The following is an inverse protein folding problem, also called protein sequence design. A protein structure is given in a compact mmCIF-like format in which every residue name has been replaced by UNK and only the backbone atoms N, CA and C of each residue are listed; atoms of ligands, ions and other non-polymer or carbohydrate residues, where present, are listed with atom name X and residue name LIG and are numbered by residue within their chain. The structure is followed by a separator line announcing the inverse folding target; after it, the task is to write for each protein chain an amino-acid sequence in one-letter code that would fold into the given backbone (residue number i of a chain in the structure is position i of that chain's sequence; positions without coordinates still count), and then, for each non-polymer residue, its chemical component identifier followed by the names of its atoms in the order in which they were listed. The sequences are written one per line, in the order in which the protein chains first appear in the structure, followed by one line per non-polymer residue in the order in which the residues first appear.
data_IF_987718113503
#
_entry.id   IF_987718113503
#
_cell.length_a   1.000
_cell.length_b   1.000
_cell.length_c   1.000
_cell.angle_alpha   90.00
_cell.angle_beta   90.00
_cell.angle_gamma   90.00
#
_symmetry.space_group_name_H-M   'P 1'
#
loop_
_entity.id
_entity.type
_entity.pdbx_description
1 polymer ?
#
# COMPACT_ATOMS: atom_id res chain seq x y z
N UNK A 1 15.71 -8.34 -24.94
CA UNK A 1 17.09 -7.38 -24.73
C UNK A 1 17.58 -7.49 -23.95
N UNK A 2 18.92 -8.11 -24.00
CA UNK A 2 19.75 -8.15 -22.62
C UNK A 2 20.51 -6.87 -22.11
N UNK A 3 19.79 -6.26 -20.96
CA UNK A 3 20.76 -5.22 -20.57
C UNK A 3 21.71 -5.08 -19.82
N UNK A 4 23.02 -5.54 -21.11
CA UNK A 4 24.28 -5.55 -21.02
C UNK A 4 24.78 -4.16 -20.94
N UNK A 5 24.25 -3.33 -21.16
CA UNK A 5 24.66 -1.93 -21.13
C UNK A 5 24.20 -1.07 -19.73
N UNK A 6 23.40 -1.77 -18.81
CA UNK A 6 22.85 -1.39 -17.81
C UNK A 6 22.32 -0.06 -18.61
N UNK A 7 21.52 0.36 -19.77
CA UNK A 7 20.97 1.50 -19.52
C UNK A 7 19.35 1.74 -19.50
N UNK A 8 18.91 0.19 -18.72
CA UNK A 8 17.59 0.51 -17.63
C UNK A 8 17.72 -0.08 -16.49
N UNK A 9 16.90 0.34 -15.47
CA UNK A 9 16.73 -0.91 -14.41
C UNK A 9 16.09 -2.03 -14.49
N UNK A 10 16.15 -3.17 -14.29
CA UNK A 10 15.02 -4.25 -14.91
C UNK A 10 14.20 -3.59 -13.70
N UNK A 11 12.52 -4.41 -14.01
CA UNK A 11 11.53 -4.58 -13.25
C UNK A 11 11.79 -6.12 -12.26
N UNK A 12 12.06 -5.30 -11.42
CA UNK A 12 12.07 -6.31 -10.36
C UNK A 12 10.94 -6.45 -9.29
N UNK A 13 10.39 -7.52 -8.90
CA UNK A 13 9.43 -7.48 -7.74
C UNK A 13 9.74 -7.01 -6.60
N UNK A 14 9.23 -6.05 -6.04
CA UNK A 14 9.98 -5.53 -4.33
C UNK A 14 9.40 -7.22 -3.37
N UNK A 15 10.90 -7.11 -2.44
CA UNK A 15 10.75 -7.83 -1.10
C UNK A 15 9.37 -7.09 -0.59
N UNK A 16 9.29 -8.35 0.55
CA UNK A 16 8.20 -8.29 1.31
C UNK A 16 8.05 -7.16 2.18
N UNK A 17 9.50 -6.52 2.90
CA UNK A 17 9.43 -6.05 3.64
C UNK A 17 9.81 -4.49 3.03
N UNK A 18 10.26 -4.76 1.74
CA UNK A 18 9.99 -3.38 0.83
C UNK A 18 8.53 -2.94 0.19
N UNK A 19 7.91 -3.76 -0.11
CA UNK A 19 6.79 -3.66 -0.39
C UNK A 19 5.60 -2.61 1.04
N UNK A 20 6.18 -3.51 2.41
CA UNK A 20 5.32 -2.79 3.26
C UNK A 20 6.08 -1.43 4.00
N UNK A 21 6.89 -1.53 3.68
CA UNK A 21 7.78 -0.21 3.45
C UNK A 21 7.31 1.22 3.23
N UNK A 22 7.16 0.49 1.44
CA UNK A 22 6.36 1.52 0.42
C UNK A 22 4.68 1.85 0.40
N UNK A 23 3.98 0.94 1.17
CA UNK A 23 2.88 1.15 1.20
C UNK A 23 2.51 2.46 2.32
N UNK A 24 3.57 1.97 3.34
CA UNK A 24 3.37 3.09 4.42
C UNK A 24 4.00 4.57 4.13
N UNK A 25 5.26 4.30 3.11
CA UNK A 25 5.51 6.00 2.76
C UNK A 25 4.84 6.09 2.06
N UNK A 26 3.73 5.73 0.97
CA UNK A 26 3.09 6.04 0.14
C UNK A 26 2.01 7.13 1.03
N UNK A 27 1.43 6.51 2.05
CA UNK A 27 0.58 6.55 2.84
C UNK A 27 0.99 7.98 3.69
N UNK A 28 2.27 8.29 3.59
CA UNK A 28 2.79 9.45 4.83
C UNK A 28 2.78 8.51 6.74
N UNK A 29 2.46 7.37 6.82
CA UNK A 29 2.67 6.04 7.92
C UNK A 29 3.82 5.90 8.34
N UNK A 30 5.11 6.11 7.33
CA UNK A 30 6.29 5.72 7.64
C UNK A 30 7.27 6.51 8.79
N UNK A 31 7.23 5.59 9.66
CA UNK A 31 8.32 6.67 11.09
C UNK A 31 9.79 6.24 10.33
N UNK A 32 10.71 7.01 10.16
CA UNK A 32 12.26 7.20 9.94
C UNK A 32 13.30 7.12 11.08
N UNK A 33 12.66 6.50 12.63
CA UNK A 33 13.18 6.45 13.72
C UNK A 33 14.22 5.39 13.69
N UNK A 34 15.11 5.99 13.95
CA UNK A 34 16.50 4.39 13.88
C UNK A 34 16.37 3.46 15.19
N UNK A 35 17.35 2.53 15.60
CA UNK A 35 17.11 2.19 17.12
C UNK A 35 16.06 2.26 17.77
N UNK A 36 16.59 1.41 18.99
CA UNK A 36 15.72 0.82 20.31
C UNK A 36 15.09 -0.59 20.50
N UNK A 37 14.20 -0.84 20.97
CA UNK A 37 13.35 -1.85 20.97
C UNK A 37 12.52 -1.86 19.81
N UNK A 38 12.52 -3.74 19.45
CA UNK A 38 11.58 -3.79 18.07
C UNK A 38 9.91 -3.42 18.20
N UNK A 39 9.68 -2.91 17.52
CA UNK A 39 8.05 -3.00 17.16
C UNK A 39 6.87 -4.20 17.75
N UNK A 40 6.46 -4.24 18.42
CA UNK A 40 5.20 -5.64 18.64
C UNK A 40 4.50 -5.94 17.41
N UNK A 41 4.49 -6.99 17.68
CA UNK A 41 3.45 -7.83 16.99
C UNK A 41 2.19 -8.26 17.77
N UNK A 42 0.92 -8.23 17.41
CA UNK A 42 -0.04 -8.78 17.97
C UNK A 42 -0.36 -9.93 16.71
N UNK A 43 -1.48 -10.98 17.18
CA UNK A 43 -1.92 -11.73 16.83
C UNK A 43 -3.44 -11.43 17.08
N UNK A 44 -4.16 -10.94 15.97
CA UNK A 44 -6.20 -10.69 16.14
C UNK A 44 -6.36 -12.56 15.79
N UNK A 45 -8.18 -11.82 16.18
CA UNK A 45 -8.52 -13.31 16.22
C UNK A 45 -9.01 -13.85 15.54
N UNK A 46 -8.42 -13.06 14.02
CA UNK A 46 -8.99 -13.59 12.71
C UNK A 46 -8.05 -14.51 11.83
N UNK A 47 -6.94 -14.75 13.12
CA UNK A 47 -5.14 -15.26 12.68
C UNK A 47 -4.33 -14.56 11.99
N UNK A 48 -4.82 -12.93 11.70
CA UNK A 48 -3.78 -12.63 11.36
C UNK A 48 -3.02 -12.04 12.46
N UNK A 49 -1.48 -11.49 12.29
CA UNK A 49 -0.53 -11.57 12.55
C UNK A 49 -0.48 -9.68 12.23
N UNK A 50 -0.77 -8.78 12.83
CA UNK A 50 -0.02 -7.54 12.70
C UNK A 50 1.06 -6.41 13.44
N UNK A 51 1.60 -5.93 12.94
CA UNK A 51 2.39 -4.71 13.42
C UNK A 51 1.08 -3.72 13.83
N UNK A 52 1.81 -3.05 15.43
CA UNK A 52 1.17 -2.01 16.22
C UNK A 52 1.40 -0.80 15.83
N UNK A 53 0.95 0.09 15.30
CA UNK A 53 1.18 1.67 15.63
C UNK A 53 1.89 2.35 16.46
N UNK A 54 2.66 2.50 16.36
CA UNK A 54 2.89 4.07 17.50
C UNK A 54 2.34 5.63 17.34
N UNK A 55 1.59 6.08 17.94
CA UNK A 55 1.08 6.90 17.81
C UNK A 55 0.53 7.27 15.78
N UNK A 56 0.17 6.17 15.61
CA UNK A 56 -0.90 6.05 14.37
C UNK A 56 0.31 5.73 13.11
N UNK A 57 1.77 5.49 13.13
CA UNK A 57 2.27 5.44 12.50
C UNK A 57 3.10 4.28 12.51
N UNK A 58 4.05 3.50 12.03
CA UNK A 58 5.35 2.56 11.43
C UNK A 58 6.27 3.19 11.47
N UNK A 59 7.25 1.81 12.26
CA UNK A 59 9.06 1.95 11.77
C UNK A 59 9.37 1.08 10.34
N UNK A 60 10.12 1.03 10.08
CA UNK A 60 10.32 -0.10 8.76
C UNK A 60 10.11 -0.88 9.23
N UNK A 61 9.84 -1.87 8.23
CA UNK A 61 10.21 -3.45 8.54
C UNK A 61 11.09 -4.23 9.33
N UNK A 62 12.41 -3.57 9.16
CA UNK A 62 13.25 -4.37 9.97
C UNK A 62 13.43 -4.33 11.00
N UNK A 63 12.72 -2.59 12.09
CA UNK A 63 12.82 -3.02 13.33
C UNK A 63 10.98 -3.72 13.73
N UNK A 64 10.74 -4.47 13.15
CA UNK A 64 9.30 -4.91 13.28
C UNK A 64 9.55 -6.43 14.22
N UNK A 65 9.57 -7.01 15.44
CA UNK A 65 9.98 -8.24 16.12
C UNK A 65 9.27 -9.42 15.00
N UNK A 66 10.54 -10.00 15.21
CA UNK A 66 9.98 -11.22 14.39
C UNK A 66 10.65 -12.14 15.15
N UNK A 67 8.91 -13.08 15.40
CA UNK A 67 9.05 -14.64 16.11
C UNK A 67 8.57 -15.45 15.37
N UNK A 68 9.08 -16.96 15.29
CA UNK A 68 9.09 -17.83 14.54
C UNK A 68 7.48 -18.62 14.96
N UNK A 69 6.67 -18.41 15.84
CA UNK A 69 5.71 -18.68 16.18
C UNK A 69 4.50 -17.91 15.48
N UNK A 70 4.92 -16.28 15.05
CA UNK A 70 4.27 -15.56 14.81
C UNK A 70 4.65 -14.49 14.03
N UNK A 71 4.61 -14.56 13.04
CA UNK A 71 5.37 -13.83 11.94
C UNK A 71 4.12 -13.40 11.67
N UNK A 72 4.89 -11.70 11.23
CA UNK A 72 3.75 -10.44 10.53
C UNK A 72 3.27 -11.17 9.29
N UNK A 73 2.12 -11.18 9.01
CA UNK A 73 0.99 -12.10 8.45
C UNK A 73 1.60 -11.34 6.99
N UNK A 74 1.78 -9.80 6.47
CA UNK A 74 2.01 -9.48 5.39
C UNK A 74 3.55 -9.67 4.55
N UNK A 75 4.47 -9.78 5.79
CA UNK A 75 5.49 -10.31 5.42
C UNK A 75 5.55 -12.01 4.89
N UNK A 76 5.01 -12.33 5.37
CA UNK A 76 4.54 -14.00 5.17
C UNK A 76 4.39 -14.39 4.06
N UNK A 77 3.16 -13.89 3.48
CA UNK A 77 2.25 -13.63 2.45
C UNK A 77 3.02 -13.24 1.30
N UNK A 78 4.44 -12.13 1.25
CA UNK A 78 4.92 -11.74 0.20
C UNK A 78 6.60 -12.37 0.33
N UNK A 79 6.50 -13.81 0.89
CA UNK A 79 7.91 -14.41 0.11
C UNK A 79 9.16 -14.08 1.85
N UNK A 80 8.90 -13.09 2.84
CA UNK A 80 9.63 -12.91 3.70
C UNK A 80 10.61 -14.45 3.75
N UNK A 81 11.83 -14.52 4.01
CA UNK A 81 13.22 -15.39 3.76
C UNK A 81 12.37 -16.04 5.07
N UNK A 82 12.76 -17.63 5.04
CA UNK A 82 12.05 -18.27 6.13
C UNK A 82 13.48 -18.28 7.05
N UNK A 83 13.56 -18.54 8.25
CA UNK A 83 14.54 -18.23 9.39
C UNK A 83 14.51 -20.03 9.67
N UNK A 84 14.61 -20.61 9.27
CA UNK A 84 14.90 -22.29 9.58
C UNK A 84 14.32 -23.18 8.62
N UNK A 85 14.89 -23.76 7.83
CA UNK A 85 16.54 -23.56 7.46
C UNK A 85 16.82 -22.24 7.14
N UNK A 86 17.92 -21.78 7.35
CA UNK A 86 18.59 -20.42 6.38
C UNK A 86 18.60 -20.41 5.58
N UNK A 87 18.05 -19.14 4.68
CA UNK A 87 17.17 -19.24 3.53
C UNK A 87 18.42 -18.85 2.49
N UNK A 88 19.18 -19.09 2.26
CA UNK A 88 20.75 -18.41 1.10
C UNK A 88 19.85 -18.42 -0.20
N UNK A 89 18.82 -18.48 -1.34
CA UNK A 89 17.86 -17.16 -1.95
C UNK A 89 16.38 -17.08 -1.58
N UNK A 90 16.04 -15.81 -1.91
CA UNK A 90 14.73 -15.54 -1.90
C UNK A 90 13.93 -16.15 -2.83
N UNK A 91 13.22 -17.28 -2.20
CA UNK A 91 12.02 -17.53 -3.43
C UNK A 91 11.18 -16.09 -3.80
N UNK A 92 10.49 -16.17 -4.73
CA UNK A 92 9.67 -15.22 -5.33
C UNK A 92 8.54 -15.63 -6.02
N UNK A 93 7.69 -15.36 -5.15
CA UNK A 93 6.11 -16.49 -5.97
C UNK A 93 4.74 -15.34 -5.99
N UNK A 94 4.35 -16.11 -7.28
CA UNK A 94 2.79 -14.91 -7.27
C UNK A 94 1.58 -16.10 -7.19
N UNK A 95 0.99 -15.89 -5.89
CA UNK A 95 0.01 -16.44 -5.84
C UNK A 95 -1.31 -16.03 -5.58
N UNK A 96 -2.79 -16.25 -5.29
CA UNK A 96 -4.01 -15.50 -4.93
C UNK A 96 -4.01 -14.96 -3.77
N UNK A 97 -3.06 -15.74 -2.70
CA UNK A 97 -3.20 -15.20 -1.36
C UNK A 97 -2.68 -13.62 -1.38
N UNK A 98 -1.80 -13.14 -2.26
CA UNK A 98 -0.79 -11.75 -1.89
C UNK A 98 -2.02 -11.24 -2.32
N UNK A 99 -2.52 -11.18 -3.57
CA UNK A 99 -3.98 -10.32 -4.34
C UNK A 99 -5.04 -9.71 -3.22
N UNK A 100 -5.52 -10.75 -2.54
CA UNK A 100 -6.51 -10.77 -1.55
C UNK A 100 -5.78 -10.43 -0.53
N UNK A 101 -4.82 -10.82 0.06
CA UNK A 101 -4.26 -9.52 0.87
C UNK A 101 -4.06 -8.21 0.43
N UNK A 102 -4.31 -7.70 -0.44
CA UNK A 102 -3.96 -6.60 -0.92
C UNK A 102 -5.71 -6.02 -1.06
N UNK A 103 -6.33 -6.29 -1.34
CA UNK A 103 -7.64 -6.04 -1.50
C UNK A 103 -8.77 -5.78 -0.34
N UNK A 104 -8.42 -7.25 0.82
CA UNK A 104 -8.79 -7.43 1.71
C UNK A 104 -8.49 -7.05 3.26
N UNK A 105 -7.27 -6.88 3.20
CA UNK A 105 -6.33 -6.61 4.43
C UNK A 105 -6.57 -4.78 5.42
N UNK A 106 -7.33 -5.09 6.16
CA UNK A 106 -7.76 -3.89 7.14
C UNK A 106 -6.47 -2.70 6.93
N UNK A 107 -5.23 -2.96 7.42
CA UNK A 107 -4.39 -2.09 7.36
C UNK A 107 -4.10 -1.67 5.99
N UNK A 108 -4.23 -2.30 4.84
CA UNK A 108 -3.85 -1.73 3.50
C UNK A 108 -5.37 -0.66 3.68
N UNK A 109 -6.35 -0.92 3.60
CA UNK A 109 -7.57 -0.32 3.82
C UNK A 109 -7.10 1.13 3.98
N UNK A 110 -6.96 1.03 5.56
CA UNK A 110 -6.55 2.45 6.18
C UNK A 110 -5.04 3.21 5.77
N UNK A 111 -4.67 2.38 5.26
CA UNK A 111 -3.45 3.20 4.67
C UNK A 111 -3.64 3.84 3.28
N UNK A 112 -4.98 3.23 2.50
CA UNK A 112 -5.49 4.04 1.34
C UNK A 112 -6.01 5.21 1.55
N UNK A 113 -7.07 5.48 3.15
CA UNK A 113 -7.56 6.69 3.31
C UNK A 113 -6.51 7.15 3.52
N UNK A 114 -5.27 7.37 4.24
CA UNK A 114 -4.60 8.00 4.60
C UNK A 114 -3.84 8.44 3.82
N UNK A 115 -3.19 7.77 2.43
CA UNK A 115 -2.98 8.27 1.07
C UNK A 115 -3.95 9.06 0.70
N UNK A 116 -5.20 8.90 0.13
CA UNK A 116 -6.34 9.83 -0.15
C UNK A 116 -6.50 11.22 0.57
N UNK A 117 -6.08 10.95 1.94
CA UNK A 117 -6.05 12.49 2.30
C UNK A 117 -5.26 13.45 2.27
N UNK A 118 -3.58 12.62 2.22
CA UNK A 118 -2.69 12.99 1.71
C UNK A 118 -2.52 13.62 0.71
N UNK A 119 -3.38 13.00 -0.65
CA UNK A 119 -3.34 13.68 -2.42
C UNK A 119 -4.11 14.57 -2.30
N UNK A 120 -5.31 14.57 -1.37
CA UNK A 120 -6.06 15.18 -1.52
C UNK A 120 -5.70 16.71 -0.35
N UNK A 121 -4.77 16.92 0.63
CA UNK A 121 -4.32 17.66 1.49
C UNK A 121 -3.32 18.38 -0.05
N UNK A 122 -2.36 17.57 -0.77
CA UNK A 122 -1.05 18.25 -1.23
C UNK A 122 -1.73 18.75 -3.13
N UNK A 123 -2.70 18.29 -3.61
CA UNK A 123 -3.07 18.39 -4.60
C UNK A 123 -5.09 19.23 -4.69
N UNK A 124 -5.45 19.63 -3.40
CA UNK A 124 -6.58 20.09 -3.28
C UNK A 124 -7.75 19.79 -4.15
N UNK A 125 -8.92 20.00 -3.78
CA UNK A 125 -10.11 19.63 -4.98
C UNK A 125 -10.21 18.93 -6.00
N UNK A 126 -9.01 19.54 -7.29
CA UNK A 126 -9.64 19.38 -8.46
C UNK A 126 -9.02 17.78 -8.55
N UNK A 127 -10.00 17.08 -9.37
CA UNK A 127 -9.65 15.22 -9.20
C UNK A 127 -8.27 15.17 -10.40
N UNK A 128 -8.26 16.11 -11.53
CA UNK A 128 -7.43 15.69 -12.20
C UNK A 128 -5.80 15.65 -11.67
N UNK A 129 -5.93 16.54 -10.63
CA UNK A 129 -4.62 17.16 -9.80
C UNK A 129 -4.21 15.97 -8.92
N UNK A 130 -5.49 15.34 -7.85
CA UNK A 130 -4.84 14.46 -7.67
C UNK A 130 -4.97 13.31 -8.01
N UNK A 131 -5.39 12.93 -9.04
CA UNK A 131 -4.95 11.69 -10.22
C UNK A 131 -3.43 11.50 -10.53
N UNK A 132 -2.96 12.47 -10.85
CA UNK A 132 -1.64 13.09 -10.99
C UNK A 132 -1.00 12.99 -10.03
N UNK A 133 -1.25 13.46 -8.78
CA UNK A 133 -0.24 13.38 -7.32
C UNK A 133 -0.23 11.59 -7.28
N UNK A 134 -1.42 11.36 -6.52
CA UNK A 134 -1.46 9.64 -6.57
C UNK A 134 -0.52 9.05 -7.19
N UNK A 135 -0.34 8.98 -8.36
CA UNK A 135 0.59 8.12 -9.66
C UNK A 135 2.04 8.85 -9.00
N UNK A 136 1.98 10.29 -8.40
CA UNK A 136 3.59 10.94 -8.85
C UNK A 136 4.19 10.39 -7.44
N UNK A 137 3.08 9.93 -6.35
CA UNK A 137 3.86 9.72 -5.34
C UNK A 137 4.20 8.38 -5.37
N UNK A 138 3.13 7.41 -5.76
CA UNK A 138 2.66 5.79 -5.60
C UNK A 138 3.82 5.20 -6.50
N UNK A 139 3.95 5.81 -7.92
CA UNK A 139 4.34 5.20 -8.79
C UNK A 139 5.85 6.21 -9.84
N UNK A 140 6.05 7.08 -9.12
CA UNK A 140 7.11 8.09 -9.37
C UNK A 140 7.27 8.71 -10.60
N UNK A 141 5.88 8.53 -11.03
CA UNK A 141 5.68 9.45 -13.01
C UNK A 141 4.34 9.88 -12.85
N UNK A 142 4.24 10.60 -13.57
CA UNK A 142 2.82 11.13 -13.99
C UNK A 142 2.29 10.04 -14.76
N UNK A 143 0.90 10.44 -14.64
CA UNK A 143 -0.23 9.57 -15.92
C UNK A 143 -0.21 9.49 -17.24
N UNK A 144 -0.09 9.24 -18.57
CA UNK A 144 -0.25 8.92 -19.05
C UNK A 144 -2.02 9.46 -19.84
N UNK A 145 -1.90 9.90 -20.78
CA UNK A 145 -3.30 10.69 -21.23
C UNK A 145 -4.31 9.60 -21.46
N UNK A 146 -4.14 8.07 -21.46
CA UNK A 146 -5.38 7.40 -21.55
C UNK A 146 -5.50 6.62 -20.02
N UNK A 147 -4.35 6.59 -19.22
CA UNK A 147 -4.36 6.44 -17.75
C UNK A 147 -5.50 7.34 -17.22
N UNK A 148 -5.33 8.81 -17.57
CA UNK A 148 -5.85 10.16 -17.09
C UNK A 148 -7.13 10.08 -17.06
N UNK A 149 -7.52 9.84 -18.46
CA UNK A 149 -8.91 9.59 -19.39
C UNK A 149 -9.60 8.41 -18.16
N UNK A 150 -8.92 7.03 -18.27
CA UNK A 150 -9.81 6.12 -17.26
C UNK A 150 -9.57 6.48 -15.91
N UNK A 151 -8.92 7.14 -15.31
CA UNK A 151 -9.13 7.25 -14.15
C UNK A 151 -9.43 8.02 -13.63
N UNK A 152 -9.92 9.24 -14.62
CA UNK A 152 -11.61 10.46 -14.60
C UNK A 152 -12.47 9.50 -14.54
N UNK A 153 -12.62 8.80 -15.29
CA UNK A 153 -14.06 8.48 -15.97
C UNK A 153 -13.90 7.10 -14.40
N UNK A 154 -13.47 6.30 -13.76
CA UNK A 154 -13.26 5.56 -12.72
C UNK A 154 -14.07 6.64 -11.79
N UNK A 155 -13.25 7.75 -11.08
CA UNK A 155 -13.37 8.67 -9.96
C UNK A 155 -15.03 9.08 -10.03
N UNK A 156 -15.58 9.49 -11.45
CA UNK A 156 -16.69 9.36 -11.71
C UNK A 156 -17.86 8.54 -11.31
N UNK A 157 -17.56 7.41 -11.83
CA UNK A 157 -18.44 6.04 -11.54
C UNK A 157 -18.39 5.91 -10.04
N UNK A 158 -17.45 6.22 -9.76
CA UNK A 158 -16.82 5.32 -8.10
C UNK A 158 -18.22 6.09 -7.19
N UNK A 159 -18.12 7.97 -7.63
CA UNK A 159 -18.80 8.76 -6.92
C UNK A 159 -20.07 8.75 -7.52
N UNK A 160 -20.49 8.33 -8.22
CA UNK A 160 -21.94 8.07 -8.66
C UNK A 160 -22.45 6.56 -8.08
N UNK A 161 -21.52 5.80 -7.85
CA UNK A 161 -22.09 4.86 -6.98
C UNK A 161 -22.21 4.50 -5.81
N UNK A 162 -21.67 5.58 -4.80
CA UNK A 162 -21.14 5.89 -3.79
C UNK A 162 -22.53 7.01 -3.51
N UNK A 163 -22.91 8.00 -4.28
CA UNK A 163 -23.71 8.40 -4.01
C UNK A 163 -25.38 8.20 -4.33
N UNK A 164 -25.69 6.65 -5.40
CA UNK A 164 -26.64 5.97 -5.22
C UNK A 164 -26.63 5.16 -4.10
N UNK A 165 -26.06 4.31 -3.25
CA UNK A 165 -25.80 3.37 -1.94
C UNK A 165 -26.16 3.62 -1.12
N UNK A 166 -25.68 5.12 -0.93
CA UNK A 166 -25.38 5.84 0.63
C UNK A 166 -25.95 7.52 0.47
N UNK A 167 -27.57 7.39 0.48
CA UNK A 167 -28.06 8.58 -0.28
C UNK A 167 -27.32 9.67 0.59
N UNK A 168 -27.67 9.35 2.42
CA UNK A 168 -27.31 10.18 3.23
C UNK A 168 -26.29 10.89 3.66
N UNK A 169 -25.41 10.25 2.62
CA UNK A 169 -23.51 10.69 2.93
C UNK A 169 -23.10 10.89 1.43
N UNK A 170 -24.28 11.24 0.05
CA UNK A 170 -24.10 11.83 -0.81
C UNK A 170 -22.77 12.90 -0.47
N UNK A 171 -21.98 13.50 0.39
CA UNK A 171 -21.26 14.71 0.90
C UNK A 171 -20.04 14.33 0.38
N UNK A 172 -20.12 12.87 1.24
CA UNK A 172 -18.52 11.90 1.28
C UNK A 172 -18.52 11.10 0.23
N UNK A 173 -19.48 11.12 -0.96
CA UNK A 173 -18.82 10.43 -2.17
C UNK A 173 -17.42 10.51 -2.91
N UNK A 174 -17.33 11.85 -3.03
CA UNK A 174 -16.11 11.90 -3.73
C UNK A 174 -15.10 11.31 -3.25
N UNK A 175 -14.82 11.89 -1.69
CA UNK A 175 -13.68 11.22 -0.61
C UNK A 175 -13.52 10.13 -0.83
N UNK A 176 -14.61 9.05 -0.51
CA UNK A 176 -14.66 7.39 -0.76
C UNK A 176 -14.38 7.00 -2.14
N UNK A 177 -15.12 7.92 -2.81
CA UNK A 177 -14.15 7.39 -4.13
C UNK A 177 -13.09 7.34 -4.75
N UNK A 178 -12.16 8.57 -4.06
CA UNK A 178 -11.10 8.98 -4.21
C UNK A 178 -10.08 7.75 -3.32
N UNK A 179 -10.52 7.47 -1.98
CA UNK A 179 -10.06 6.40 -1.34
C UNK A 179 -9.64 4.75 -1.70
N UNK A 180 -11.05 4.52 -2.49
CA UNK A 180 -11.19 3.20 -3.12
C UNK A 180 -10.00 3.86 -4.66
N UNK A 181 -9.94 5.10 -5.43
CA UNK A 181 -8.91 4.67 -6.27
C UNK A 181 -7.12 4.85 -5.52
N UNK A 182 -7.12 5.24 -4.79
CA UNK A 182 -5.86 5.41 -3.92
C UNK A 182 -5.61 4.02 -3.55
N UNK A 183 -6.55 3.46 -3.13
CA UNK A 183 -6.63 1.58 -3.00
C UNK A 183 -6.18 0.83 -4.12
N UNK A 184 -6.91 1.03 -5.33
CA UNK A 184 -6.29 0.55 -6.85
C UNK A 184 -4.36 0.73 -7.01
N UNK A 185 -4.54 2.11 -6.63
CA UNK A 185 -2.96 2.65 -7.21
C UNK A 185 -2.14 2.09 -6.16
N UNK A 186 -2.13 1.54 -5.11
CA UNK A 186 -1.16 1.24 -4.21
C UNK A 186 -1.11 -0.45 -3.85
#
# INVERSE_FOLDING_TARGET
PDNIWLSRMPLRRLDAEMLRDALLSVSDRLRLISFGPADPVEARSDGLVVSQPIQGSWRRSIYVIQRRTQPLTILGTFDRPQMNPNCVERMNSTVAPQALHLLNNKMIHDLSVAFAERVKSEAGGNPQAQIKRAYLIALSRSPNEAELDLSLRYLEKLTSQWKQSEPDQATQAPQRALENFCHAVI
#
